data_IF_925074578787
#
_entry.id   IF_925074578787
#
_cell.length_a   1.000
_cell.length_b   1.000
_cell.length_c   1.000
_cell.angle_alpha   90.00
_cell.angle_beta   90.00
_cell.angle_gamma   90.00
#
_symmetry.space_group_name_H-M   'P 1'
#
loop_
_entity.id
_entity.type
_entity.pdbx_description
1 polymer ?
#
# COMPACT_ATOMS: atom_id res chain seq x y z
N UNK A 1 -6.44 -4.35 5.31
CA UNK A 1 -7.20 -3.85 4.27
C UNK A 1 -6.33 -4.23 2.93
N UNK A 2 -7.38 -3.95 2.23
CA UNK A 2 -6.89 -4.86 0.47
C UNK A 2 -6.98 -3.54 -0.92
N UNK A 3 -5.98 -3.31 -1.49
CA UNK A 3 -5.92 -2.76 -2.76
C UNK A 3 -7.26 -3.00 -3.18
N UNK A 4 -7.85 -2.57 -4.19
CA UNK A 4 -8.72 -2.76 -5.16
C UNK A 4 -8.11 -2.57 -6.36
N UNK A 5 -8.14 -3.87 -7.51
CA UNK A 5 -7.54 -3.00 -8.74
C UNK A 5 -9.14 -4.03 -9.77
N UNK A 6 -9.17 -3.51 -10.68
CA UNK A 6 -9.79 -3.88 -11.64
C UNK A 6 -9.41 -4.11 -13.05
N UNK A 7 -9.79 -5.74 -13.69
CA UNK A 7 -9.19 -6.03 -14.60
C UNK A 7 -10.14 -6.11 -15.58
N UNK A 8 -9.88 -4.78 -16.38
CA UNK A 8 -11.15 -4.31 -17.39
C UNK A 8 -10.76 -5.26 -18.93
N UNK A 9 -11.72 -6.20 -19.47
CA UNK A 9 -11.62 -6.72 -20.79
C UNK A 9 -11.40 -5.49 -21.88
N UNK A 10 -10.41 -5.42 -22.91
CA UNK A 10 -10.38 -4.32 -23.34
C UNK A 10 -9.87 -4.13 -24.76
N UNK A 11 -10.64 -3.99 -25.67
CA UNK A 11 -9.70 -4.34 -27.43
C UNK A 11 -8.42 -3.25 -27.18
N UNK A 12 -7.12 -3.94 -27.60
CA UNK A 12 -5.99 -2.84 -28.05
C UNK A 12 -5.40 -3.33 -29.01
N UNK A 13 -5.05 -2.32 -29.69
CA UNK A 13 -3.96 -2.25 -31.07
C UNK A 13 -3.10 -2.31 -30.67
N UNK A 14 -1.86 -3.02 -31.50
CA UNK A 14 -0.84 -3.32 -31.43
C UNK A 14 -0.17 -2.61 -32.69
N UNK A 15 -0.52 -2.62 -33.79
CA UNK A 15 -0.14 -1.59 -34.79
C UNK A 15 -0.46 -0.04 -35.10
N UNK A 16 -0.21 1.04 -35.30
CA UNK A 16 -1.24 2.42 -35.60
C UNK A 16 -1.76 1.94 -37.57
N UNK A 17 -1.82 1.02 -37.79
CA UNK A 17 -2.45 0.50 -38.87
C UNK A 17 -3.98 0.53 -38.41
N UNK A 18 -4.65 1.34 -39.23
CA UNK A 18 -6.56 1.03 -39.16
C UNK A 18 -6.82 -0.14 -39.66
N UNK A 19 -6.04 -1.04 -40.26
CA UNK A 19 -6.56 -2.54 -40.40
C UNK A 19 -6.65 -3.32 -39.63
N UNK A 20 -5.73 -2.77 -38.34
CA UNK A 20 -5.38 -3.73 -36.92
C UNK A 20 -6.47 -4.12 -36.37
N UNK A 21 -7.17 -5.52 -36.75
CA UNK A 21 -8.55 -6.02 -36.20
C UNK A 21 -8.15 -5.79 -34.66
N UNK A 22 -7.24 -5.41 -33.96
CA UNK A 22 -7.22 -5.92 -32.46
C UNK A 22 -7.36 -7.05 -31.78
N UNK A 23 -6.82 -7.39 -30.70
CA UNK A 23 -6.82 -8.30 -29.20
C UNK A 23 -7.41 -7.69 -28.48
N UNK A 24 -8.24 -8.50 -27.89
CA UNK A 24 -8.88 -8.66 -26.46
C UNK A 24 -8.04 -8.73 -25.26
N UNK A 25 -7.95 -8.21 -24.46
CA UNK A 25 -6.98 -8.10 -23.04
C UNK A 25 -7.58 -7.41 -21.92
N UNK A 26 -7.28 -8.19 -20.81
CA UNK A 26 -7.52 -7.70 -19.60
C UNK A 26 -6.61 -6.68 -18.93
N UNK A 27 -7.27 -5.25 -18.91
CA UNK A 27 -5.97 -4.25 -18.39
C UNK A 27 -6.50 -3.52 -17.27
N UNK A 28 -5.06 -4.28 -16.14
CA UNK A 28 -5.27 -3.74 -15.19
C UNK A 28 -5.25 -2.57 -14.50
N UNK A 29 -6.17 -2.13 -13.92
CA UNK A 29 -6.43 -0.53 -13.09
C UNK A 29 -6.75 -0.32 -11.75
N UNK A 30 -6.25 0.35 -11.19
CA UNK A 30 -6.17 0.87 -9.59
C UNK A 30 -7.63 1.44 -9.70
N UNK A 31 -8.48 0.63 -8.61
CA UNK A 31 -10.48 1.39 -7.97
C UNK A 31 -9.49 1.83 -7.40
N UNK A 32 -9.92 3.29 -7.72
CA UNK A 32 -9.30 4.41 -6.66
C UNK A 32 -10.89 4.61 -5.65
N UNK A 33 -10.02 4.80 -4.55
CA UNK A 33 -11.69 5.39 -3.36
C UNK A 33 -11.54 6.95 -3.41
N UNK A 34 -12.88 7.64 -3.12
CA UNK A 34 -12.88 8.88 -3.13
C UNK A 34 -11.31 10.25 -2.70
N UNK A 35 -11.16 10.96 -3.20
CA UNK A 35 -9.89 11.61 -2.70
C UNK A 35 -10.76 12.36 -1.53
N UNK A 36 -9.60 12.22 -0.28
CA UNK A 36 -9.59 12.54 0.93
C UNK A 36 -9.10 14.20 0.49
N UNK A 37 -9.96 15.07 1.46
CA UNK A 37 -9.62 16.47 1.59
C UNK A 37 -8.18 16.77 2.94
N UNK A 38 -7.72 17.86 2.84
CA UNK A 38 -6.91 18.05 3.57
C UNK A 38 -7.01 18.58 4.98
N UNK A 39 -9.00 18.84 4.96
CA UNK A 39 -9.10 19.21 6.17
C UNK A 39 -9.73 17.60 6.77
N UNK A 40 -9.88 16.45 6.03
CA UNK A 40 -10.21 15.00 6.82
C UNK A 40 -8.73 14.94 7.10
N UNK A 41 -7.76 14.59 6.70
CA UNK A 41 -6.16 14.61 7.08
C UNK A 41 -5.85 15.37 8.22
N UNK A 42 -6.54 16.45 8.40
CA UNK A 42 -5.67 17.15 10.05
C UNK A 42 -6.43 16.78 10.62
N UNK A 43 -7.65 16.72 10.59
CA UNK A 43 -8.84 16.02 12.01
C UNK A 43 -8.72 14.72 12.35
N UNK A 44 -7.63 13.95 11.49
CA UNK A 44 -7.70 11.98 11.45
C UNK A 44 -5.88 12.65 12.41
N UNK A 45 -5.14 13.81 12.10
CA UNK A 45 -3.96 13.88 12.68
C UNK A 45 -4.37 13.78 13.92
N UNK A 46 -4.89 15.12 13.93
CA UNK A 46 -5.72 15.94 15.40
C UNK A 46 -5.83 14.43 16.24
N UNK A 47 -6.99 13.70 16.31
CA UNK A 47 -7.30 12.41 16.88
C UNK A 47 -6.45 11.80 17.30
N UNK A 48 -5.14 11.30 16.31
CA UNK A 48 -3.77 10.54 16.70
C UNK A 48 -2.92 10.86 17.66
N UNK A 49 -2.62 12.62 17.04
CA UNK A 49 -2.17 13.25 18.42
C UNK A 49 -1.94 13.96 19.61
N UNK A 50 -3.45 13.47 19.71
CA UNK A 50 -3.96 14.31 21.02
C UNK A 50 -4.07 15.98 21.04
N UNK A 51 -3.34 16.86 19.97
CA UNK A 51 -3.67 18.18 19.73
C UNK A 51 -4.51 18.66 18.98
N UNK A 52 -5.03 19.95 19.04
CA UNK A 52 -6.51 20.23 18.88
C UNK A 52 -6.38 20.53 17.24
N UNK A 53 -7.67 20.62 16.82
CA UNK A 53 -7.55 20.26 15.43
C UNK A 53 -7.10 22.02 14.66
N UNK A 54 -7.12 22.99 15.57
CA UNK A 54 -6.59 24.57 15.16
C UNK A 54 -5.27 24.30 15.40
N UNK A 55 -4.36 23.80 16.23
CA UNK A 55 -3.01 23.95 16.32
C UNK A 55 -2.32 22.57 14.99
N UNK A 56 -3.03 21.46 14.97
CA UNK A 56 -2.57 21.06 14.08
C UNK A 56 -2.62 21.64 12.25
N UNK A 57 -3.87 22.10 12.22
CA UNK A 57 -3.93 22.95 11.23
C UNK A 57 -2.19 23.86 11.12
N UNK A 58 -2.66 24.78 11.85
CA UNK A 58 -1.49 25.63 11.55
C UNK A 58 0.07 25.18 11.51
N UNK A 59 0.46 23.98 12.03
CA UNK A 59 1.19 23.33 11.98
C UNK A 59 1.67 22.55 10.71
N UNK A 60 0.39 22.13 10.33
CA UNK A 60 0.63 21.85 8.67
C UNK A 60 0.42 22.58 7.57
N UNK A 61 -0.14 23.82 7.90
CA UNK A 61 -0.34 24.75 6.94
C UNK A 61 1.18 25.43 6.91
N UNK A 62 1.93 25.91 8.02
CA UNK A 62 3.11 26.11 8.26
C UNK A 62 4.24 24.99 7.53
N UNK A 63 4.23 24.26 7.38
CA UNK A 63 5.32 22.99 7.11
C UNK A 63 5.31 23.20 5.66
N UNK A 64 3.95 23.37 5.13
CA UNK A 64 3.43 22.66 3.82
C UNK A 64 4.37 24.32 2.97
N UNK A 65 4.31 25.70 3.48
CA UNK A 65 4.88 26.79 3.07
C UNK A 65 6.36 26.31 2.83
N UNK A 66 6.74 26.03 4.27
CA UNK A 66 8.57 26.14 4.15
C UNK A 66 8.61 24.74 3.22
N UNK A 67 8.08 23.65 2.98
CA UNK A 67 8.44 22.32 2.20
C UNK A 67 8.46 23.08 0.48
N UNK A 68 7.15 23.89 0.23
CA UNK A 68 6.80 24.84 -1.04
C UNK A 68 8.06 25.27 -1.67
N UNK A 69 8.51 26.63 -0.14
CA UNK A 69 9.50 27.21 -0.65
C UNK A 69 10.82 26.61 -1.04
N UNK A 70 11.40 25.56 -0.26
CA UNK A 70 12.52 24.97 -0.35
C UNK A 70 12.58 24.20 -1.55
N UNK A 71 11.80 23.76 -1.76
CA UNK A 71 11.34 23.23 -3.33
C UNK A 71 11.80 23.50 -4.55
N UNK A 72 11.21 24.71 -4.47
CA UNK A 72 11.10 25.87 -5.42
C UNK A 72 12.51 26.57 -5.21
N UNK A 73 13.52 26.68 -4.85
CA UNK A 73 14.53 26.79 -4.56
C UNK A 73 15.78 25.80 -5.15
N UNK A 74 15.06 24.76 -4.79
CA UNK A 74 16.01 23.58 -5.79
C UNK A 74 16.37 22.68 -4.61
N UNK A 75 16.04 23.02 -3.07
CA UNK A 75 16.52 21.65 -2.32
C UNK A 75 15.76 20.48 -2.57
N UNK A 76 15.94 19.19 -2.30
CA UNK A 76 15.45 18.05 -2.25
C UNK A 76 15.04 17.93 -0.26
N UNK A 77 13.59 18.14 -0.48
CA UNK A 77 13.08 17.92 0.81
C UNK A 77 12.64 16.66 1.29
N UNK A 78 12.81 16.37 2.28
CA UNK A 78 12.52 15.00 3.32
C UNK A 78 10.66 15.36 3.43
N UNK A 79 10.09 14.44 3.13
CA UNK A 79 8.69 14.11 3.78
C UNK A 79 8.86 13.30 4.76
N UNK A 80 8.63 13.25 6.13
CA UNK A 80 8.59 12.26 6.87
C UNK A 80 7.46 11.10 6.89
N UNK A 81 7.82 9.74 6.50
CA UNK A 81 7.38 8.65 6.51
C UNK A 81 7.14 8.58 5.14
N UNK A 82 6.80 9.24 4.35
CA UNK A 82 6.57 9.10 2.86
C UNK A 82 8.06 9.24 2.11
N UNK A 83 8.85 9.44 1.90
CA UNK A 83 10.18 9.53 1.45
C UNK A 83 10.64 11.52 1.34
N UNK A 84 11.21 11.65 -0.45
CA UNK A 84 11.74 12.94 -0.49
C UNK A 84 10.80 13.86 -2.08
N UNK A 85 11.16 15.11 -1.49
CA UNK A 85 10.32 15.66 -3.25
C UNK A 85 11.47 16.79 -3.66
N UNK A 86 11.78 16.58 -4.76
CA UNK A 86 12.85 17.73 -5.36
C UNK A 86 12.68 17.90 -6.48
N UNK A 87 12.89 18.91 -7.05
CA UNK A 87 13.00 19.72 -8.51
C UNK A 87 13.25 19.18 -9.48
N UNK A 88 12.72 18.61 -10.67
CA UNK A 88 13.08 18.33 -11.90
C UNK A 88 12.75 18.94 -13.07
N UNK A 89 13.71 19.03 -14.21
CA UNK A 89 12.94 19.35 -15.42
C UNK A 89 13.24 18.92 -16.92
N UNK A 90 13.02 19.25 -17.39
CA UNK A 90 12.99 18.36 -18.87
C UNK A 90 13.53 19.38 -19.77
N UNK A 91 14.44 19.07 -20.43
CA UNK A 91 15.37 19.77 -21.70
C UNK A 91 15.22 19.63 -22.85
N UNK A 92 15.55 20.07 -24.35
CA UNK A 92 16.21 19.55 -25.24
C UNK A 92 17.76 19.51 -25.35
N UNK A 93 18.38 18.92 -25.44
CA UNK A 93 20.05 18.86 -25.87
C UNK A 93 20.37 19.69 -26.77
N UNK A 94 21.21 20.08 -26.70
CA UNK A 94 22.03 20.97 -27.79
C UNK A 94 23.53 20.54 -27.92
N UNK A 95 24.41 20.63 -28.80
CA UNK A 95 25.87 20.56 -29.27
C UNK A 95 26.50 21.59 -28.72
N UNK A 96 26.48 22.82 -29.18
CA UNK A 96 26.76 24.34 -29.25
C UNK A 96 26.85 24.71 -27.37
N UNK A 97 27.61 25.32 -26.90
CA UNK A 97 27.27 26.20 -25.32
C UNK A 97 26.77 26.98 -25.47
N UNK A 98 27.00 27.86 -26.77
CA UNK A 98 26.29 29.24 -26.96
C UNK A 98 24.55 28.83 -27.58
N UNK A 99 24.16 28.08 -28.16
CA UNK A 99 22.87 27.63 -27.89
C UNK A 99 21.72 27.37 -26.39
N UNK A 100 22.56 26.92 -25.75
CA UNK A 100 22.19 27.12 -24.46
C UNK A 100 20.87 27.95 -23.72
N UNK A 101 19.49 28.11 -23.69
CA UNK A 101 18.94 28.55 -23.60
C UNK A 101 17.47 28.33 -22.13
N UNK A 102 17.22 29.40 -21.69
CA UNK A 102 15.67 28.94 -20.84
C UNK A 102 14.84 28.33 -21.87
N UNK A 103 14.48 28.78 -22.87
CA UNK A 103 13.80 28.05 -23.59
C UNK A 103 13.47 26.43 -24.51
N UNK A 104 14.69 26.50 -23.87
CA UNK A 104 15.16 24.52 -23.62
C UNK A 104 14.36 23.84 -22.96
N UNK A 105 14.23 24.33 -21.84
CA UNK A 105 13.65 24.14 -20.70
C UNK A 105 11.84 23.72 -21.29
N UNK A 106 11.28 22.86 -21.28
CA UNK A 106 10.28 22.23 -22.44
C UNK A 106 9.12 21.68 -21.15
N UNK A 107 9.80 21.63 -19.85
CA UNK A 107 8.93 21.32 -18.37
C UNK A 107 9.44 21.62 -17.29
N UNK A 108 9.03 21.93 -16.30
CA UNK A 108 9.75 22.03 -14.93
C UNK A 108 8.69 21.06 -14.23
N UNK A 109 8.64 20.29 -13.08
CA UNK A 109 7.96 19.35 -12.28
C UNK A 109 8.70 19.24 -11.35
N UNK A 110 8.04 19.00 -9.89
CA UNK A 110 8.10 18.30 -8.65
C UNK A 110 8.13 16.28 -8.99
N UNK A 111 9.60 15.71 -8.79
CA UNK A 111 9.59 14.39 -8.43
C UNK A 111 9.57 14.06 -7.28
N UNK A 112 8.78 12.90 -6.73
CA UNK A 112 8.85 12.31 -5.52
C UNK A 112 9.59 10.70 -5.81
N UNK A 113 10.08 10.79 -4.61
CA UNK A 113 11.07 9.36 -3.89
C UNK A 113 10.44 9.12 -2.92
N UNK A 114 9.69 7.69 -3.18
CA UNK A 114 8.98 7.15 -1.92
C UNK A 114 9.97 6.91 -0.67
N UNK A 115 10.10 6.49 0.15
CA UNK A 115 10.51 5.20 1.07
C UNK A 115 10.62 4.49 1.35
N UNK A 116 11.95 3.81 1.67
CA UNK A 116 11.67 2.27 1.57
C UNK A 116 10.62 1.95 2.41
N UNK A 117 10.28 2.17 3.40
CA UNK A 117 9.39 1.96 4.03
C UNK A 117 8.11 1.76 3.36
N UNK A 118 7.49 3.19 2.98
CA UNK A 118 6.38 2.94 1.90
C UNK A 118 6.29 2.18 1.23
N UNK A 119 7.40 2.10 0.25
CA UNK A 119 7.40 0.62 -0.93
C UNK A 119 7.36 -0.96 -0.19
N UNK A 120 8.06 -0.94 0.67
CA UNK A 120 7.66 -2.46 1.20
C UNK A 120 6.33 -2.20 2.12
N UNK A 121 5.35 -1.42 2.83
CA UNK A 121 4.25 -1.65 3.22
C UNK A 121 3.24 -1.27 1.62
N UNK A 122 3.79 -1.34 0.69
CA UNK A 122 3.04 -1.12 -0.17
C UNK A 122 3.00 -2.70 -1.26
N UNK A 123 4.09 -3.46 -0.97
CA UNK A 123 4.79 -4.48 -1.55
C UNK A 123 3.84 -5.60 -0.52
N UNK A 124 3.74 -5.68 0.88
CA UNK A 124 3.14 -6.41 1.53
C UNK A 124 1.61 -5.73 1.84
N UNK A 125 0.97 -4.95 1.00
CA UNK A 125 -0.49 -5.14 1.16
C UNK A 125 -0.69 -5.82 0.17
N UNK A 126 -2.07 -6.44 0.47
CA UNK A 126 -2.67 -7.34 0.10
C UNK A 126 -3.60 -6.58 -0.89
N UNK A 127 -3.60 -7.54 -2.48
CA UNK A 127 -4.37 -6.62 -3.56
C UNK A 127 -5.77 -7.92 -4.10
N UNK A 128 -6.91 -7.34 -4.19
CA UNK A 128 -8.43 -8.05 -4.56
C UNK A 128 -8.17 -7.30 -6.09
N UNK A 129 -8.45 -8.33 -6.93
CA UNK A 129 -8.63 -7.63 -8.17
C UNK A 129 -10.21 -8.92 -8.83
N UNK A 130 -10.84 -7.59 -9.12
CA UNK A 130 -11.91 -7.93 -9.71
C UNK A 130 -11.98 -7.93 -11.15
N UNK A 131 -12.09 -8.93 -12.13
CA UNK A 131 -11.95 -9.19 -13.58
C UNK A 131 -13.66 -8.76 -14.27
N UNK A 132 -13.56 -8.21 -15.10
CA UNK A 132 -14.83 -7.57 -15.88
C UNK A 132 -14.57 -7.85 -17.26
N UNK A 133 -15.69 -8.28 -17.74
CA UNK A 133 -15.81 -8.90 -19.47
C UNK A 133 -15.93 -7.38 -19.75
N UNK A 134 -15.99 -7.35 -21.11
CA UNK A 134 -16.63 -6.57 -22.42
C UNK A 134 -18.20 -5.96 -21.91
N UNK A 135 -19.13 -6.89 -21.44
CA UNK A 135 -20.13 -6.68 -21.52
C UNK A 135 -20.39 -6.04 -19.76
N UNK A 136 -19.53 -5.76 -18.88
CA UNK A 136 -19.61 -5.04 -17.62
C UNK A 136 -19.78 -5.80 -16.45
N UNK A 137 -19.85 -7.38 -17.04
CA UNK A 137 -20.19 -8.54 -16.01
C UNK A 137 -18.45 -8.73 -14.98
N UNK A 138 -18.90 -9.00 -13.83
CA UNK A 138 -17.71 -9.72 -13.03
C UNK A 138 -17.56 -10.76 -13.17
N UNK A 139 -16.50 -11.14 -14.16
CA UNK A 139 -16.56 -12.74 -14.44
C UNK A 139 -15.40 -13.51 -13.45
N UNK A 140 -14.47 -12.78 -12.86
CA UNK A 140 -13.52 -13.63 -11.74
C UNK A 140 -13.30 -12.48 -10.87
N UNK A 141 -13.07 -13.27 -9.75
CA UNK A 141 -12.17 -12.65 -8.17
C UNK A 141 -11.17 -13.15 -7.72
N UNK A 142 -10.10 -12.52 -7.86
CA UNK A 142 -8.60 -12.82 -7.10
C UNK A 142 -8.02 -11.99 -5.88
N UNK A 143 -7.87 -12.58 -5.06
CA UNK A 143 -6.82 -12.50 -3.79
C UNK A 143 -5.70 -12.73 -3.60
N UNK A 144 -5.12 -11.78 -3.04
CA UNK A 144 -3.63 -11.82 -3.24
C UNK A 144 -3.10 -13.21 -1.63
N UNK A 145 -4.49 -13.52 -0.66
CA UNK A 145 -4.29 -14.06 0.48
C UNK A 145 -4.67 -15.49 0.03
N UNK A 146 -5.24 -15.83 -1.15
CA UNK A 146 -5.71 -17.26 -1.15
C UNK A 146 -4.82 -18.02 -2.05
N UNK A 147 -4.65 -17.49 -3.12
CA UNK A 147 -4.55 -18.09 -4.46
C UNK A 147 -5.66 -18.84 -5.26
N UNK A 148 -7.14 -18.79 -4.61
CA UNK A 148 -8.01 -19.26 -5.14
C UNK A 148 -8.99 -18.17 -5.52
N UNK A 149 -9.59 -18.94 -6.73
CA UNK A 149 -10.38 -18.14 -7.73
C UNK A 149 -11.71 -18.22 -7.24
N UNK A 150 -12.38 -17.04 -6.62
CA UNK A 150 -14.04 -17.31 -5.95
C UNK A 150 -14.25 -17.06 -7.58
N UNK A 151 -15.85 -17.85 -7.68
CA UNK A 151 -16.54 -17.57 -8.93
C UNK A 151 -17.71 -16.89 -8.75
N UNK A 152 -18.04 -15.88 -8.92
CA UNK A 152 -19.45 -14.89 -7.96
C UNK A 152 -20.86 -15.39 -8.48
N UNK A 153 -20.42 -16.71 -9.37
CA UNK A 153 -21.65 -17.52 -9.28
C UNK A 153 -22.49 -17.95 -8.15
N UNK A 154 -21.44 -18.50 -7.13
CA UNK A 154 -21.98 -19.78 -5.84
C UNK A 154 -22.64 -18.73 -4.71
N UNK A 155 -23.05 -17.64 -4.93
CA UNK A 155 -23.66 -16.99 -3.46
C UNK A 155 -25.15 -16.71 -3.79
N UNK A 156 -25.91 -17.97 -4.38
CA UNK A 156 -26.85 -18.18 -4.54
C UNK A 156 -27.66 -19.12 -4.66
N UNK A 157 -28.04 -20.01 -3.72
CA UNK A 157 -29.57 -21.18 -3.54
C UNK A 157 -28.72 -22.23 -2.78
N UNK A 158 -28.27 -22.42 -1.60
CA UNK A 158 -28.20 -23.91 -1.09
C UNK A 158 -29.83 -23.64 -0.39
N UNK A 159 -30.96 -24.62 -1.20
CA UNK A 159 -32.01 -24.78 -0.77
C UNK A 159 -31.94 -26.22 0.59
N UNK A 160 -32.43 -26.16 1.57
CA UNK A 160 -32.32 -27.30 2.32
C UNK A 160 -33.08 -28.33 1.74
N UNK A 161 -32.99 -29.73 1.26
CA UNK A 161 -33.20 -30.41 1.22
C UNK A 161 -33.19 -31.69 2.02
N UNK A 162 -34.32 -31.92 3.10
CA UNK A 162 -34.50 -32.92 3.85
C UNK A 162 -34.69 -34.49 3.01
N UNK A 163 -33.60 -35.47 3.50
CA UNK A 163 -33.69 -36.78 2.87
C UNK A 163 -33.24 -37.55 3.89
N UNK A 164 -33.68 -38.48 5.05
CA UNK A 164 -33.63 -39.50 5.15
C UNK A 164 -32.45 -40.56 4.90
N UNK A 165 -31.69 -41.01 5.44
CA UNK A 165 -32.08 -42.96 6.03
C UNK A 165 -30.46 -43.19 6.45
N UNK A 166 -30.18 -43.44 7.39
CA UNK A 166 -29.56 -44.93 7.81
C UNK A 166 -28.83 -45.57 7.71
N UNK A 167 -28.01 -45.83 8.46
CA UNK A 167 -27.69 -47.13 8.38
C UNK A 167 -25.98 -47.76 8.81
N UNK A 168 -25.88 -48.20 10.09
CA UNK A 168 -24.79 -48.97 10.17
C UNK A 168 -23.69 -48.73 10.78
N UNK A 169 -23.21 -48.85 11.94
CA UNK A 169 -22.34 -50.02 12.76
C UNK A 169 -20.79 -50.46 12.61
N UNK A 170 -20.09 -49.89 13.34
CA UNK A 170 -19.36 -51.01 13.63
C UNK A 170 -18.46 -50.36 14.61
N UNK A 171 -18.16 -51.03 16.23
CA UNK A 171 -17.36 -51.01 17.38
C UNK A 171 -15.92 -50.64 16.48
N UNK A 172 -15.08 -50.48 17.76
CA UNK A 172 -14.28 -50.64 18.88
C UNK A 172 -12.25 -50.13 18.91
N UNK A 173 -12.67 -49.32 20.16
CA UNK A 173 -11.62 -50.07 20.88
C UNK A 173 -10.69 -49.96 21.21
N UNK A 174 -10.32 -49.17 22.59
CA UNK A 174 -8.75 -49.54 23.35
C UNK A 174 -8.29 -48.02 23.44
N UNK A 175 -8.09 -47.54 24.53
CA UNK A 175 -7.66 -47.70 25.90
C UNK A 175 -6.32 -46.94 26.19
N UNK A 176 -5.69 -46.14 27.07
CA UNK A 176 -4.39 -45.85 27.60
C UNK A 176 -4.09 -44.66 27.41
N UNK A 177 -4.09 -43.58 28.43
CA UNK A 177 -3.91 -43.68 30.11
C UNK A 177 -2.55 -43.69 29.88
N UNK A 178 -2.17 -42.47 30.86
CA UNK A 178 -1.51 -42.34 31.98
C UNK A 178 -0.97 -40.71 31.48
N UNK A 179 -1.18 -40.42 33.34
CA UNK A 179 -0.60 -38.98 33.61
C UNK A 179 0.99 -39.13 34.05
N UNK A 180 1.34 -37.93 34.12
CA UNK A 180 2.41 -37.26 35.34
C UNK A 180 3.45 -36.38 34.55
N UNK A 181 2.69 -35.33 35.42
CA UNK A 181 3.29 -34.92 36.88
C UNK A 181 4.64 -34.28 36.96
N UNK A 182 5.24 -32.83 37.65
CA UNK A 182 6.02 -32.42 38.11
C UNK A 182 6.65 -30.72 37.54
N UNK A 183 6.47 -30.05 38.09
CA UNK A 183 6.83 -29.62 39.15
C UNK A 183 7.95 -28.90 39.14
N UNK A 184 9.09 -27.25 39.61
CA UNK A 184 9.49 -26.34 40.28
C UNK A 184 10.53 -26.10 39.34
N UNK A 185 10.83 -24.78 39.33
CA UNK A 185 11.32 -23.87 40.49
C UNK A 185 12.58 -23.29 39.75
N UNK A 186 12.75 -22.08 40.19
CA UNK A 186 14.16 -21.66 40.38
C UNK A 186 14.55 -20.23 39.54
N UNK A 187 14.15 -19.30 40.75
CA UNK A 187 14.90 -17.89 40.70
C UNK A 187 16.03 -17.94 40.50
N UNK A 188 16.53 -16.63 40.00
CA UNK A 188 18.12 -16.27 40.04
C UNK A 188 18.29 -14.74 40.14
N UNK A 189 18.43 -13.81 40.83
CA UNK A 189 18.66 -12.72 40.85
C UNK A 189 20.15 -12.14 40.91
N UNK A 190 20.48 -11.29 40.63
CA UNK A 190 21.77 -10.58 40.65
C UNK A 190 22.28 -9.77 39.00
N UNK A 191 22.24 -8.42 39.37
CA UNK A 191 22.70 -7.51 40.35
C UNK A 191 23.79 -6.93 39.91
N UNK A 192 24.01 -5.44 39.69
CA UNK A 192 24.65 -4.76 40.20
C UNK A 192 25.70 -3.99 39.10
N UNK A 193 25.27 -2.72 39.06
CA UNK A 193 26.62 -1.38 39.02
C UNK A 193 26.84 -1.12 37.77
N UNK A 194 26.99 -0.03 37.39
CA UNK A 194 27.57 1.68 37.79
C UNK A 194 28.68 1.79 36.84
N UNK A 195 28.64 2.53 36.57
CA UNK A 195 30.04 3.66 35.78
C UNK A 195 29.53 4.63 35.40
N UNK A 196 29.85 5.60 36.05
CA UNK A 196 30.02 7.39 35.54
C UNK A 196 31.59 7.20 35.13
N UNK A 197 31.34 8.29 34.52
CA UNK A 197 32.40 9.12 33.79
C UNK A 197 32.24 9.93 32.26
N UNK A 198 31.90 11.32 33.04
CA UNK A 198 32.75 12.88 32.81
C UNK A 198 33.10 13.16 31.13
N UNK A 199 33.07 14.23 30.63
CA UNK A 199 33.36 15.09 30.63
C UNK A 199 34.38 15.61 29.48
N UNK A 200 34.34 16.57 29.38
CA UNK A 200 35.60 17.70 28.26
C UNK A 200 34.86 17.62 26.86
N UNK A 201 34.60 18.34 26.37
CA UNK A 201 34.89 19.88 26.24
C UNK A 201 35.94 20.53 25.34
N UNK A 202 35.36 21.87 24.48
CA UNK A 202 36.02 22.38 23.56
C UNK A 202 35.97 21.83 21.78
N UNK A 203 35.32 22.97 20.93
CA UNK A 203 35.37 23.99 20.60
C UNK A 203 34.73 24.60 19.25
#
# INVERSE_FOLDING_TARGET
>A
MALKVKAVERKIKFTKDENDPGVYRYVMKPEMYSSLTQAKVIKEAALRSGVSQGVMKACWDAAGEVIKAWATEGHSVALPGLGSMRFGLRSKAVENVNDVKTSLISSRRIIFTPSVDLKDELANTAIQISCIDRNGKEVKRVTSTSGEVEDPEENGTTNPTNGDDNNGGNQNGGNGGTQNGGTSGGDNIGGNSGGEGSDDGYN
#
